data_IF_156576103958
#
_entry.id   IF_156576103958
#
_cell.length_a   1.000
_cell.length_b   1.000
_cell.length_c   1.000
_cell.angle_alpha   90.00
_cell.angle_beta   90.00
_cell.angle_gamma   90.00
#
_symmetry.space_group_name_H-M   'P 1'
#
loop_
_entity.id
_entity.type
_entity.pdbx_description
1 polymer ?
#
# COMPACT_ATOMS: atom_id res chain seq x y z
N UNK A 1 -3.88 -55.88 3.92
CA UNK A 1 -3.42 -56.00 2.61
C UNK A 1 -4.72 -55.10 1.60
N UNK A 2 -5.03 -53.53 1.43
CA UNK A 2 -4.79 -52.73 1.56
C UNK A 2 -5.44 -51.29 1.11
N UNK A 3 -5.28 -50.07 1.91
CA UNK A 3 -5.46 -48.97 1.38
C UNK A 3 -5.96 -48.66 0.13
N UNK A 4 -7.16 -47.71 -0.39
CA UNK A 4 -6.44 -46.86 -1.34
C UNK A 4 -8.16 -46.21 -2.16
N UNK A 5 -8.41 -44.89 -2.37
CA UNK A 5 -8.03 -44.20 -2.24
C UNK A 5 -9.33 -43.27 -1.94
N UNK A 6 -9.51 -42.19 -1.14
CA UNK A 6 -10.54 -41.06 -1.25
C UNK A 6 -9.59 -40.14 -2.47
N UNK A 7 -10.13 -39.64 -3.29
CA UNK A 7 -9.96 -38.32 -3.83
C UNK A 7 -11.12 -37.58 -5.10
N UNK A 8 -11.68 -36.72 -3.62
CA UNK A 8 -12.47 -35.91 -3.25
C UNK A 8 -12.73 -34.84 -5.31
N UNK A 9 -13.13 -34.88 -5.86
CA UNK A 9 -13.90 -34.07 -7.03
C UNK A 9 -14.13 -32.83 -6.00
N UNK A 10 -12.90 -31.77 -6.32
CA UNK A 10 -12.63 -30.33 -5.69
C UNK A 10 -12.42 -29.78 -7.22
N UNK A 11 -13.52 -29.16 -8.12
CA UNK A 11 -13.65 -28.38 -9.11
C UNK A 11 -13.11 -27.04 -8.29
N UNK A 12 -12.09 -26.57 -8.77
CA UNK A 12 -11.65 -25.11 -8.39
C UNK A 12 -12.32 -24.14 -9.13
N UNK A 13 -13.36 -23.35 -8.34
CA UNK A 13 -14.25 -22.70 -9.15
C UNK A 13 -13.17 -21.15 -9.80
N UNK A 14 -12.84 -20.61 -10.36
CA UNK A 14 -11.89 -19.46 -10.78
C UNK A 14 -12.01 -19.02 -9.36
N UNK A 15 -11.04 -18.06 -8.88
CA UNK A 15 -10.47 -17.32 -8.10
C UNK A 15 -10.71 -16.17 -8.96
N UNK A 16 -11.69 -15.30 -8.79
CA UNK A 16 -11.67 -14.07 -9.40
C UNK A 16 -10.99 -12.88 -8.75
N UNK A 17 -9.41 -12.90 -9.06
CA UNK A 17 -8.27 -12.25 -9.36
C UNK A 17 -8.97 -11.23 -9.76
N UNK A 18 -8.73 -9.67 -9.27
CA UNK A 18 -8.96 -9.07 -9.87
C UNK A 18 -7.95 -8.52 -10.81
N UNK A 19 -7.62 -8.57 -12.23
CA UNK A 19 -6.61 -8.30 -12.96
C UNK A 19 -5.94 -6.82 -12.68
N UNK A 20 -4.83 -6.93 -11.60
CA UNK A 20 -4.21 -5.35 -10.82
C UNK A 20 -2.77 -5.52 -11.83
N UNK A 21 -2.91 -6.16 -13.23
CA UNK A 21 -2.14 -5.79 -14.16
C UNK A 21 -2.81 -5.03 -15.28
N UNK A 22 -3.91 -4.35 -14.88
CA UNK A 22 -5.06 -3.46 -15.36
C UNK A 22 -5.09 -2.48 -14.93
N UNK A 23 -4.72 -2.06 -13.54
CA UNK A 23 -4.11 -0.58 -13.39
C UNK A 23 -3.02 0.11 -14.37
N UNK A 24 -3.61 0.53 -15.56
CA UNK A 24 -2.33 0.96 -16.78
C UNK A 24 -1.11 1.27 -16.40
N UNK A 25 -0.22 0.11 -16.00
CA UNK A 25 1.24 0.49 -15.60
C UNK A 25 1.86 1.41 -16.83
N UNK A 26 1.06 1.36 -17.85
CA UNK A 26 1.93 1.96 -18.98
C UNK A 26 1.30 3.90 -19.19
N UNK A 27 0.08 4.25 -18.52
CA UNK A 27 -0.52 5.47 -18.74
C UNK A 27 0.76 6.71 -18.69
N UNK A 28 0.96 7.39 -19.33
CA UNK A 28 2.09 8.81 -19.19
C UNK A 28 1.78 9.08 -17.72
N UNK A 29 0.26 9.25 -17.27
CA UNK A 29 -0.14 9.61 -16.20
C UNK A 29 0.47 9.30 -15.14
N UNK A 30 0.71 7.58 -14.74
CA UNK A 30 1.47 7.16 -13.75
C UNK A 30 2.73 7.35 -13.96
N UNK A 31 3.44 7.32 -14.35
CA UNK A 31 5.06 7.30 -14.65
C UNK A 31 5.56 8.77 -14.11
N UNK A 32 4.62 9.65 -14.36
CA UNK A 32 5.07 11.49 -13.87
C UNK A 32 4.25 10.94 -12.44
N UNK A 33 3.24 10.91 -12.19
CA UNK A 33 2.57 10.86 -10.48
C UNK A 33 4.00 10.07 -10.03
N UNK A 34 4.33 8.73 -10.33
CA UNK A 34 5.47 7.86 -9.46
C UNK A 34 6.65 8.62 -9.00
N UNK A 35 7.07 9.38 -10.46
CA UNK A 35 8.21 9.81 -10.44
C UNK A 35 8.25 11.20 -9.87
N UNK A 36 7.25 12.07 -9.88
CA UNK A 36 7.50 12.97 -8.47
C UNK A 36 6.94 12.84 -7.10
N UNK A 37 6.33 11.69 -6.86
CA UNK A 37 6.28 10.64 -5.66
C UNK A 37 7.33 10.39 -5.16
N UNK A 38 8.59 9.92 -6.02
CA UNK A 38 9.62 9.67 -5.40
C UNK A 38 11.08 10.80 -5.72
N UNK A 39 10.72 11.81 -5.78
CA UNK A 39 11.56 12.78 -5.63
C UNK A 39 11.65 13.41 -3.96
N UNK A 40 12.70 12.97 -3.56
CA UNK A 40 13.41 12.98 -1.89
C UNK A 40 12.77 14.34 -2.14
N UNK A 41 12.45 14.75 -0.87
CA UNK A 41 11.55 15.91 -0.12
C UNK A 41 10.46 16.93 -0.84
N UNK A 42 9.69 15.41 -1.81
CA UNK A 42 8.54 15.34 -2.25
C UNK A 42 7.48 15.02 -1.10
N UNK A 43 7.24 15.29 -0.66
CA UNK A 43 5.91 14.60 0.48
C UNK A 43 4.42 14.85 0.60
N UNK A 44 3.86 14.58 0.49
CA UNK A 44 2.28 13.93 0.18
C UNK A 44 1.70 15.89 0.36
N UNK A 45 2.08 16.87 1.12
CA UNK A 45 1.38 18.37 1.48
C UNK A 45 2.23 18.69 -0.01
N UNK A 46 3.77 18.80 0.20
CA UNK A 46 4.59 19.15 -1.40
C UNK A 46 3.74 19.15 -2.54
N UNK A 47 3.33 17.61 -2.56
CA UNK A 47 3.19 17.37 -3.91
C UNK A 47 1.35 18.10 -4.22
N UNK A 48 0.92 17.58 -3.40
CA UNK A 48 -0.67 19.08 -3.25
C UNK A 48 -0.57 20.07 -4.02
N UNK A 49 0.70 20.88 -3.10
CA UNK A 49 0.57 22.23 -3.15
C UNK A 49 1.14 22.19 -4.90
N UNK A 50 1.99 21.65 -5.48
CA UNK A 50 2.19 21.53 -6.55
C UNK A 50 1.22 21.20 -7.65
N UNK A 51 0.19 20.14 -7.44
CA UNK A 51 -0.51 19.94 -8.40
C UNK A 51 -1.29 20.98 -7.70
N UNK A 52 -2.26 21.64 -7.11
CA UNK A 52 -2.69 22.50 -7.44
C UNK A 52 -2.50 23.67 -8.06
N UNK A 53 -1.12 24.00 -8.28
CA UNK A 53 -0.86 25.31 -8.88
C UNK A 53 -0.40 24.73 -10.12
N UNK A 54 0.05 23.62 -10.82
CA UNK A 54 0.52 23.14 -12.34
C UNK A 54 -0.84 22.18 -12.69
N UNK A 55 -1.20 21.46 -11.82
CA UNK A 55 -2.84 20.80 -12.80
C UNK A 55 -2.21 19.43 -12.59
N UNK A 56 -1.12 19.17 -13.32
CA UNK A 56 -0.39 17.31 -13.40
C UNK A 56 0.77 17.42 -12.68
N UNK A 57 1.29 16.27 -12.37
CA UNK A 57 2.41 15.63 -12.00
C UNK A 57 3.34 15.82 -13.57
N UNK A 58 3.42 15.79 -14.65
CA UNK A 58 3.87 15.94 -15.88
C UNK A 58 4.07 17.25 -16.09
N UNK A 59 3.32 18.42 -15.77
CA UNK A 59 3.17 19.79 -16.11
C UNK A 59 4.53 20.03 -14.63
N UNK A 60 4.25 19.76 -13.45
CA UNK A 60 5.34 19.94 -12.42
C UNK A 60 6.84 19.62 -13.02
N UNK A 61 7.26 18.54 -13.30
CA UNK A 61 8.29 18.02 -13.84
C UNK A 61 8.73 18.74 -14.95
N UNK A 62 7.91 19.39 -15.92
CA UNK A 62 8.38 20.50 -17.20
C UNK A 62 8.56 21.90 -16.72
N UNK A 63 7.92 22.21 -15.51
CA UNK A 63 8.04 23.57 -14.99
C UNK A 63 9.23 24.06 -14.82
N UNK A 64 9.79 25.38 -15.10
CA UNK A 64 11.24 25.87 -14.69
C UNK A 64 11.20 25.93 -13.53
N UNK A 65 12.57 25.71 -12.94
CA UNK A 65 12.83 26.10 -11.35
C UNK A 65 12.19 26.96 -10.61
N UNK A 66 12.39 28.52 -11.49
CA UNK A 66 11.80 29.67 -10.68
C UNK A 66 10.39 29.55 -10.47
N UNK A 67 9.25 28.84 -11.11
CA UNK A 67 8.07 28.56 -11.27
C UNK A 67 7.91 27.64 -10.04
N UNK A 68 8.45 26.90 -10.10
CA UNK A 68 8.26 25.83 -8.59
C UNK A 68 8.92 26.29 -7.23
N UNK A 69 9.68 27.30 -7.54
CA UNK A 69 9.88 27.84 -5.68
C UNK A 69 9.28 29.12 -5.47
N UNK A 70 8.37 29.17 -6.36
CA UNK A 70 6.82 30.19 -5.56
C UNK A 70 5.86 29.36 -5.39
N UNK A 71 6.58 27.93 -4.83
CA UNK A 71 5.26 27.01 -4.40
C UNK A 71 5.64 27.12 -3.00
N UNK A 72 5.09 27.76 -1.57
CA UNK A 72 5.30 27.28 -0.65
C UNK A 72 5.69 25.90 -0.21
N UNK A 73 7.12 25.79 0.39
CA UNK A 73 7.68 25.26 0.94
C UNK A 73 8.76 24.01 -0.01
N UNK A 74 9.01 24.83 -1.39
CA UNK A 74 9.82 24.07 -2.14
C UNK A 74 11.06 25.33 -2.62
N UNK A 75 11.66 25.12 -2.07
CA UNK A 75 13.11 25.83 -1.81
C UNK A 75 14.00 25.55 -3.27
N UNK A 76 15.07 26.58 -3.28
CA UNK A 76 16.26 26.37 -4.50
C UNK A 76 16.16 24.51 -4.98
N UNK A 77 17.03 23.89 -3.63
CA UNK A 77 17.31 22.68 -3.79
C UNK A 77 16.22 21.71 -4.25
N UNK A 78 15.01 21.30 -3.45
CA UNK A 78 13.56 20.71 -4.01
C UNK A 78 13.42 21.11 -5.58
N UNK A 79 13.81 22.24 -5.64
CA UNK A 79 13.48 22.54 -7.25
C UNK A 79 14.09 22.28 -8.33
N UNK A 80 15.55 22.12 -8.02
CA UNK A 80 16.48 21.46 -8.90
C UNK A 80 16.07 19.91 -8.76
N UNK A 81 16.38 19.22 -7.72
CA UNK A 81 15.67 17.62 -7.67
C UNK A 81 14.19 17.14 -8.16
N UNK A 82 13.48 18.29 -8.65
CA UNK A 82 11.89 18.40 -9.12
C UNK A 82 12.67 17.94 -10.79
N UNK A 83 13.24 18.95 -11.12
CA UNK A 83 13.69 19.33 -12.46
C UNK A 83 14.77 17.99 -13.40
N UNK A 84 15.60 17.76 -12.08
CA UNK A 84 16.65 16.78 -12.69
C UNK A 84 16.36 15.22 -12.37
N UNK A 85 14.84 14.87 -11.91
CA UNK A 85 14.53 13.51 -11.24
C UNK A 85 14.86 12.69 -12.22
N UNK A 86 14.56 13.19 -13.59
CA UNK A 86 13.88 12.31 -14.69
C UNK A 86 15.88 11.76 -14.57
N UNK A 87 17.06 12.07 -14.15
CA UNK A 87 18.16 11.68 -14.76
C UNK A 87 18.69 10.49 -13.27
N UNK A 88 18.20 10.56 -12.11
CA UNK A 88 18.52 10.43 -10.97
C UNK A 88 17.21 9.24 -10.57
N UNK A 89 16.18 9.08 -10.72
CA UNK A 89 14.86 7.94 -10.65
C UNK A 89 14.37 7.21 -12.31
N UNK A 90 14.75 5.96 -12.26
CA UNK A 90 14.45 4.94 -13.07
C UNK A 90 13.16 4.77 -12.74
N UNK A 91 11.95 5.31 -13.59
CA UNK A 91 10.96 5.22 -13.14
C UNK A 91 10.30 3.73 -13.90
N UNK A 92 11.24 2.96 -14.61
CA UNK A 92 11.14 2.16 -15.50
C UNK A 92 11.48 0.69 -14.82
N UNK A 93 12.61 0.98 -14.06
CA UNK A 93 12.96 -0.22 -13.06
C UNK A 93 11.94 -0.11 -11.99
N UNK A 94 11.60 0.91 -11.43
CA UNK A 94 10.78 0.49 -10.51
C UNK A 94 9.44 -0.04 -10.48
N UNK A 95 9.23 0.29 -12.18
CA UNK A 95 7.40 -0.17 -12.59
C UNK A 95 7.77 -1.83 -12.88
N UNK A 96 9.05 -2.13 -13.55
CA UNK A 96 9.68 -3.41 -13.47
C UNK A 96 9.55 -4.13 -12.54
N UNK A 97 10.19 -3.61 -11.37
CA UNK A 97 10.37 -3.90 -9.95
C UNK A 97 9.04 -4.88 -9.59
N UNK A 98 7.97 -3.73 -9.65
CA UNK A 98 6.94 -4.07 -8.63
C UNK A 98 6.25 -4.87 -9.49
N UNK A 99 6.34 -4.81 -11.04
CA UNK A 99 5.38 -5.98 -11.70
C UNK A 99 6.26 -7.21 -11.52
N UNK A 100 7.46 -7.76 -11.38
CA UNK A 100 7.77 -9.05 -11.17
C UNK A 100 7.78 -9.59 -9.87
N UNK A 101 7.29 -8.70 -8.55
CA UNK A 101 7.15 -8.98 -7.36
C UNK A 101 5.57 -9.35 -7.07
N UNK A 102 4.51 -8.54 -8.29
CA UNK A 102 2.98 -8.64 -8.12
C UNK A 102 2.48 -7.67 -7.07
N UNK A 103 3.22 -6.53 -7.30
CA UNK A 103 2.46 -5.10 -6.75
C UNK A 103 2.40 -4.16 -7.84
N UNK A 104 1.41 -4.34 -7.04
CA UNK A 104 -0.10 -2.98 -7.92
C UNK A 104 0.31 -1.46 -7.42
N UNK A 105 0.64 -0.74 -8.27
CA UNK A 105 1.00 0.86 -8.31
C UNK A 105 -0.02 1.87 -7.93
N UNK A 106 -0.60 2.08 -7.41
CA UNK A 106 -1.96 2.41 -7.08
C UNK A 106 -2.42 4.07 -7.10
N UNK A 107 -2.55 5.20 -7.94
CA UNK A 107 -2.60 6.60 -7.35
C UNK A 107 -3.94 6.66 -6.84
N UNK A 108 -4.13 7.92 -6.41
CA UNK A 108 -5.55 8.42 -6.26
C UNK A 108 -6.59 8.59 -6.90
N UNK A 109 -6.28 8.32 -8.38
CA UNK A 109 -7.18 8.35 -9.31
C UNK A 109 -7.87 6.43 -9.78
N UNK A 110 -6.97 5.94 -9.38
CA UNK A 110 -7.56 3.98 -9.42
C UNK A 110 -8.74 4.05 -8.23
N UNK A 111 -9.64 3.26 -8.62
CA UNK A 111 -10.91 3.05 -7.99
C UNK A 111 -10.15 2.08 -6.88
N UNK A 112 -9.38 1.35 -7.39
CA UNK A 112 -8.77 0.35 -5.98
C UNK A 112 -8.36 0.99 -4.97
N UNK A 113 -7.94 2.06 -4.69
CA UNK A 113 -7.17 3.37 -4.40
C UNK A 113 -8.09 3.04 -3.05
N UNK A 114 -8.04 3.02 -1.87
CA UNK A 114 -8.91 2.33 -0.30
C UNK A 114 -9.66 4.21 -0.65
N UNK A 115 -10.69 4.02 -0.66
CA UNK A 115 -11.66 5.39 -0.46
C UNK A 115 -11.28 6.72 0.69
N UNK A 116 -11.23 5.68 1.69
CA UNK A 116 -11.17 6.23 3.09
C UNK A 116 -9.86 6.93 3.82
N UNK A 117 -8.87 6.24 2.73
CA UNK A 117 -7.48 7.02 2.61
C UNK A 117 -7.11 7.92 2.01
N UNK A 118 -8.06 8.12 0.84
CA UNK A 118 -8.33 8.86 0.28
C UNK A 118 -8.65 10.53 0.78
N UNK A 119 -9.78 10.36 1.76
CA UNK A 119 -10.10 11.53 2.25
C UNK A 119 -9.39 12.43 3.12
N UNK A 120 -7.91 11.64 3.63
CA UNK A 120 -7.22 12.19 4.56
C UNK A 120 -6.73 13.53 4.47
N UNK A 121 -6.32 14.49 5.31
CA UNK A 121 -5.49 15.65 4.63
C UNK A 121 -4.50 15.23 3.32
N UNK A 122 -3.89 14.62 3.77
CA UNK A 122 -2.41 14.57 2.99
C UNK A 122 -2.20 13.01 2.47
N UNK A 123 -3.17 12.54 1.17
CA UNK A 123 -3.13 11.09 0.91
C UNK A 123 -1.63 11.09 0.44
N UNK A 124 -1.08 9.33 0.26
CA UNK A 124 -0.05 9.52 0.00
C UNK A 124 -0.80 9.55 -1.77
N UNK A 125 0.15 10.02 -2.79
CA UNK A 125 0.09 9.62 -3.92
C UNK A 125 0.02 8.76 -5.04
N UNK A 126 1.05 8.03 -3.74
CA UNK A 126 1.09 6.36 -4.74
C UNK A 126 1.22 5.28 -3.86
N UNK A 127 0.71 4.30 -3.79
CA UNK A 127 0.44 3.39 -3.06
C UNK A 127 0.61 1.57 -3.63
N UNK A 128 1.76 1.24 -2.63
CA UNK A 128 2.22 0.24 -3.23
C UNK A 128 1.25 -0.83 -2.71
N UNK A 129 0.83 -1.91 -3.46
CA UNK A 129 -0.33 -2.75 -3.01
C UNK A 129 0.59 -4.36 -3.64
N UNK A 130 0.16 -5.16 -2.29
CA UNK A 130 0.51 -6.42 -2.88
C UNK A 130 -0.43 -7.67 -2.20
N UNK A 131 -1.27 -8.40 -2.87
CA UNK A 131 -2.35 -9.02 -2.40
C UNK A 131 -3.40 -8.66 -3.12
N UNK A 132 -4.69 -9.27 -2.81
CA UNK A 132 -6.28 -8.92 -3.64
C UNK A 132 -6.55 -7.75 -3.02
N UNK A 133 -7.36 -6.91 -3.29
CA UNK A 133 -8.21 -5.99 -2.95
C UNK A 133 -9.75 -6.38 -2.96
N UNK A 134 -10.71 -6.07 -2.17
CA UNK A 134 -11.54 -7.06 -1.98
C UNK A 134 -12.37 -5.78 -1.61
N UNK A 135 -13.95 -5.29 -1.94
CA UNK A 135 -15.34 -4.39 -2.16
C UNK A 135 -15.06 -4.52 -0.09
N UNK A 136 -14.76 -5.49 0.67
CA UNK A 136 -15.27 -6.07 1.73
C UNK A 136 -14.17 -5.22 2.72
N UNK A 137 -12.79 -4.63 2.04
CA UNK A 137 -12.36 -3.63 2.45
C UNK A 137 -12.41 -2.31 3.16
N UNK A 138 -13.61 -1.46 2.14
CA UNK A 138 -14.41 -0.38 2.64
C UNK A 138 -14.63 -0.14 3.81
N UNK A 139 -15.24 -1.96 4.62
CA UNK A 139 -15.62 -2.27 5.78
C UNK A 139 -14.44 -2.48 6.83
N UNK A 140 -13.29 -1.79 7.39
CA UNK A 140 -12.03 -1.45 8.14
C UNK A 140 -12.20 -1.38 9.13
N UNK A 141 -11.56 -1.95 9.87
CA UNK A 141 -11.27 -1.50 11.37
C UNK A 141 -9.41 -1.79 11.54
N UNK A 142 -8.88 -0.53 12.32
CA UNK A 142 -7.32 -0.71 12.54
C UNK A 142 -7.35 -1.40 14.23
N UNK A 143 -6.81 -2.30 14.37
CA UNK A 143 -6.14 -2.92 15.87
C UNK A 143 -4.51 -2.56 15.83
N UNK A 144 -4.16 -1.27 16.70
CA UNK A 144 -2.44 -0.88 17.13
C UNK A 144 -2.51 -1.05 18.55
N UNK A 145 -1.29 -1.31 18.80
CA UNK A 145 -0.73 -1.21 20.23
C UNK A 145 0.54 -1.49 20.10
N UNK A 146 0.98 -1.55 21.67
CA UNK A 146 2.46 -2.51 22.22
C UNK A 146 3.17 -3.11 21.31
N UNK A 147 4.60 -2.83 20.84
CA UNK A 147 5.24 -3.60 20.71
C UNK A 147 5.94 -4.63 21.36
N UNK A 148 5.65 -4.31 22.97
CA UNK A 148 5.99 -5.27 23.99
C UNK A 148 4.40 -5.51 25.09
N UNK A 149 3.86 -6.46 24.34
CA UNK A 149 2.77 -6.86 25.03
C UNK A 149 2.70 -7.83 25.92
N UNK A 150 1.82 -7.71 26.69
CA UNK A 150 1.61 -9.11 28.02
C UNK A 150 0.82 -10.07 27.17
N UNK A 151 0.99 -10.98 27.91
CA UNK A 151 -0.28 -12.48 27.52
C UNK A 151 -1.51 -12.25 27.74
N UNK A 152 -1.88 -11.11 28.30
CA UNK A 152 -3.19 -10.97 28.02
C UNK A 152 -3.61 -9.78 27.13
N UNK A 153 -2.85 -9.03 27.23
CA UNK A 153 -2.92 -7.97 25.76
C UNK A 153 -3.20 -8.91 24.49
N UNK A 154 -2.13 -9.54 24.10
CA UNK A 154 -2.38 -10.27 22.91
C UNK A 154 -3.28 -11.37 22.69
N UNK A 155 -3.78 -11.84 24.14
CA UNK A 155 -4.86 -13.00 23.80
C UNK A 155 -6.02 -12.07 23.59
N UNK A 156 -6.86 -10.77 23.83
CA UNK A 156 -7.46 -10.14 23.86
C UNK A 156 -7.29 -9.25 22.29
N UNK A 157 -6.13 -9.13 21.78
CA UNK A 157 -6.00 -8.31 20.53
C UNK A 157 -6.53 -9.46 19.66
N UNK A 158 -6.25 -10.89 19.38
CA UNK A 158 -6.07 -11.86 19.15
C UNK A 158 -7.77 -12.15 18.91
N UNK A 159 -8.51 -12.43 20.25
CA UNK A 159 -9.80 -12.34 20.30
C UNK A 159 -11.31 -11.51 19.57
N UNK A 160 -10.42 -10.30 19.79
CA UNK A 160 -11.12 -9.05 19.11
C UNK A 160 -11.05 -9.19 17.74
N UNK A 161 -9.55 -9.35 17.27
CA UNK A 161 -9.30 -9.11 15.35
C UNK A 161 -10.38 -10.51 15.24
N UNK A 162 -10.53 -12.21 15.94
CA UNK A 162 -11.06 -12.89 15.44
C UNK A 162 -12.53 -12.96 15.48
N UNK A 163 -13.30 -11.88 16.43
CA UNK A 163 -14.54 -11.60 16.57
C UNK A 163 -15.08 -10.71 15.61
N UNK A 164 -14.26 -9.72 15.10
CA UNK A 164 -14.58 -8.79 14.05
C UNK A 164 -14.40 -9.23 12.82
N UNK A 165 -13.52 -9.93 12.46
CA UNK A 165 -13.21 -10.38 11.25
C UNK A 165 -14.32 -11.65 10.90
N UNK A 166 -14.70 -12.61 12.14
CA UNK A 166 -15.72 -13.13 11.30
C UNK A 166 -17.09 -12.31 11.63
N UNK A 167 -17.34 -11.26 11.67
CA UNK A 167 -18.23 -10.66 11.54
C UNK A 167 -18.70 -9.62 10.08
N UNK A 168 -17.22 -9.88 9.37
CA UNK A 168 -17.23 -9.80 8.20
C UNK A 168 -16.18 -8.20 7.99
N UNK A 169 -15.69 -8.09 9.15
CA UNK A 169 -14.53 -6.40 8.60
C UNK A 169 -13.34 -7.08 8.43
N UNK A 170 -12.76 -6.12 7.53
CA UNK A 170 -11.34 -6.05 7.08
C UNK A 170 -10.39 -5.69 8.44
N UNK A 171 -9.34 -6.65 9.10
CA UNK A 171 -8.49 -6.20 10.29
C UNK A 171 -7.38 -5.22 9.63
N UNK A 172 -7.04 -4.02 9.75
CA UNK A 172 -5.78 -3.39 9.27
C UNK A 172 -4.76 -2.95 10.28
N UNK A 173 -3.65 -3.83 10.35
CA UNK A 173 -2.85 -3.35 11.17
C UNK A 173 -1.14 -2.71 11.08
N UNK A 174 -0.38 -2.97 11.35
CA UNK A 174 1.23 -2.33 10.89
C UNK A 174 2.26 -3.62 10.87
N UNK A 175 1.84 -4.91 11.11
CA UNK A 175 2.59 -6.04 10.99
C UNK A 175 4.31 -5.84 12.16
N UNK A 176 3.71 -4.85 13.01
CA UNK A 176 4.59 -5.05 14.21
C UNK A 176 4.67 -6.04 15.28
N UNK A 177 5.55 -5.99 15.67
CA UNK A 177 5.48 -7.05 17.35
C UNK A 177 4.49 -6.70 17.62
N UNK A 178 4.39 -7.90 18.77
CA UNK A 178 2.97 -7.08 19.71
C UNK A 178 1.44 -7.35 18.97
N UNK A 179 1.11 -6.49 19.72
CA UNK A 179 -0.69 -6.59 19.46
C UNK A 179 -1.04 -6.49 17.86
N UNK A 180 -0.35 -5.62 16.95
CA UNK A 180 -0.19 -5.38 15.97
C UNK A 180 -0.46 -7.45 14.90
N UNK A 181 1.03 -7.67 15.13
CA UNK A 181 0.93 -9.43 14.87
C UNK A 181 -0.26 -10.33 15.66
N UNK A 182 -0.47 -9.56 16.66
CA UNK A 182 -1.57 -10.63 17.42
C UNK A 182 -2.98 -10.18 16.63
N UNK A 183 -3.70 -8.68 15.88
CA UNK A 183 -4.64 -8.81 15.51
C UNK A 183 -4.67 -9.75 13.89
N UNK A 184 -3.12 -9.42 13.56
CA UNK A 184 -2.88 -9.93 11.71
C UNK A 184 -3.40 -11.76 11.82
N UNK A 185 -3.11 -12.38 13.35
CA UNK A 185 -3.14 -13.84 13.64
C UNK A 185 -4.26 -14.23 13.88
N UNK A 186 -5.29 -13.08 14.77
CA UNK A 186 -6.62 -13.90 14.88
C UNK A 186 -7.65 -13.53 14.18
N UNK A 187 -7.02 -11.95 13.28
CA UNK A 187 -7.91 -12.14 11.69
C UNK A 187 -8.01 -13.64 11.22
N UNK A 188 -6.75 -14.04 10.83
CA UNK A 188 -6.64 -15.27 9.94
C UNK A 188 -6.85 -16.47 10.41
N UNK A 189 -6.80 -16.95 11.71
CA UNK A 189 -7.43 -18.03 12.26
C UNK A 189 -8.76 -18.13 12.84
N UNK A 190 -9.26 -17.05 12.33
CA UNK A 190 -10.75 -17.10 12.20
C UNK A 190 -11.30 -17.22 10.42
N UNK A 191 -10.26 -17.78 9.75
CA UNK A 191 -10.20 -17.18 8.11
C UNK A 191 -10.81 -16.01 7.67
N UNK A 192 -10.50 -14.93 8.34
CA UNK A 192 -11.05 -13.62 8.54
C UNK A 192 -10.12 -12.96 6.97
N UNK A 193 -10.12 -11.27 7.63
CA UNK A 193 -9.61 -10.99 6.31
C UNK A 193 -8.45 -9.88 6.98
N UNK A 194 -7.44 -9.55 6.56
CA UNK A 194 -6.65 -8.64 7.14
C UNK A 194 -5.27 -7.91 6.07
N UNK A 195 -4.85 -6.84 6.57
CA UNK A 195 -4.37 -5.57 5.61
C UNK A 195 -3.37 -5.40 6.38
N UNK A 196 -2.04 -5.46 6.01
CA UNK A 196 -0.71 -4.92 6.88
C UNK A 196 -0.69 -3.64 5.93
N UNK A 197 -0.07 -3.02 6.74
CA UNK A 197 0.60 -1.45 6.40
C UNK A 197 1.49 -1.51 7.17
N UNK A 198 3.01 -1.63 6.02
CA UNK A 198 4.15 -1.47 5.98
C UNK A 198 4.95 -0.14 6.36
N UNK A 199 5.39 -0.08 7.37
CA UNK A 199 7.01 0.95 7.83
C UNK A 199 8.38 1.39 7.10
N UNK A 200 8.12 0.19 6.02
CA UNK A 200 9.40 -0.41 5.37
C UNK A 200 8.84 -0.71 3.99
N UNK A 201 9.48 -0.89 2.91
CA UNK A 201 9.21 -0.48 1.63
C UNK A 201 8.98 -2.67 1.71
N UNK A 202 7.83 -3.08 0.70
CA UNK A 202 6.66 -4.26 0.81
C UNK A 202 7.69 -5.33 0.31
N UNK A 203 9.37 -5.09 -0.36
CA UNK A 203 10.17 -6.15 -0.48
C UNK A 203 11.24 -6.37 0.69
N UNK A 204 11.06 -5.19 1.50
CA UNK A 204 12.21 -5.27 2.71
C UNK A 204 11.27 -5.17 4.41
N UNK A 205 10.29 -6.58 4.26
CA UNK A 205 9.77 -6.68 5.22
C UNK A 205 10.53 -7.02 6.85
N UNK A 206 9.75 -6.20 7.73
CA UNK A 206 10.62 -6.10 8.70
C UNK A 206 9.24 -5.74 9.80
N UNK A 207 9.43 -6.47 11.30
CA UNK A 207 10.25 -7.26 11.64
C UNK A 207 10.57 -8.71 10.56
N UNK A 208 11.86 -9.02 10.20
CA UNK A 208 11.99 -10.66 9.80
C UNK A 208 10.91 -11.77 9.86
N UNK A 209 10.88 -11.86 11.35
CA UNK A 209 10.39 -13.28 12.21
C UNK A 209 9.08 -13.16 11.44
N UNK A 210 8.01 -12.40 11.01
CA UNK A 210 6.62 -12.19 10.34
C UNK A 210 6.78 -12.18 8.81
N UNK A 211 8.03 -13.04 8.37
CA UNK A 211 8.06 -13.60 6.87
C UNK A 211 6.62 -14.40 7.16
N UNK A 212 6.39 -15.38 7.89
CA UNK A 212 5.02 -16.51 7.69
C UNK A 212 4.26 -15.96 7.83
N UNK A 213 3.61 -14.45 8.50
CA UNK A 213 2.21 -13.83 8.47
C UNK A 213 2.18 -13.05 7.66
N UNK A 214 3.42 -12.37 6.41
CA UNK A 214 3.03 -11.44 5.11
C UNK A 214 2.59 -12.36 4.29
#
# INVERSE_FOLDING_TARGET
MGRQHLASLQQELPVNQPDLSATSSDAPSLRATLQLCLVSGVGPRTRRTLLERFGTAQAVLDAPASLLREVPGVGQRLSQRIRNSGSEIDVDREIRLCRENQIAILTEADAHYPRLLREIPDPPGVLFWRGDSKPQDELAIAIVGTRHATHYGIRQAERLAAGLSRAGLTIVSGLARGIDAAAHRGALNASGRTIAVLGSGILNLYPPEHRGLA
#
